data_IF_500800229370
#
_entry.id   IF_500800229370
#
_cell.length_a   1.000
_cell.length_b   1.000
_cell.length_c   1.000
_cell.angle_alpha   90.00
_cell.angle_beta   90.00
_cell.angle_gamma   90.00
#
_symmetry.space_group_name_H-M   'P 1'
#
loop_
_entity.id
_entity.type
_entity.pdbx_description
1 polymer ?
#
# COMPACT_ATOMS: atom_id res chain seq x y z
N UNK A 1 -37.03 -9.24 -3.34
CA UNK A 1 -35.63 -8.96 -3.89
C UNK A 1 -34.80 -8.38 -2.62
N UNK A 2 -33.74 -8.57 -1.61
CA UNK A 2 -32.84 -8.02 -0.88
C UNK A 2 -32.02 -6.65 -0.55
N UNK A 3 -33.08 -5.91 -1.55
CA UNK A 3 -32.51 -4.26 -2.24
C UNK A 3 -32.96 -3.74 -0.61
N UNK A 4 -32.25 -2.65 -0.36
CA UNK A 4 -32.36 -2.24 0.76
C UNK A 4 -32.67 -0.27 0.76
N UNK A 5 -32.37 0.28 -0.04
CA UNK A 5 -32.75 1.34 -0.73
C UNK A 5 -33.05 1.70 -2.45
N UNK A 6 -34.34 2.38 -2.40
CA UNK A 6 -34.49 2.86 -4.01
C UNK A 6 -34.54 4.13 -3.99
N UNK A 7 -34.35 5.03 -4.81
CA UNK A 7 -34.23 6.46 -5.00
C UNK A 7 -35.22 6.31 -6.50
N UNK A 8 -36.39 7.32 -6.32
CA UNK A 8 -37.13 7.22 -7.66
C UNK A 8 -36.35 8.73 -8.23
N UNK A 9 -36.22 9.36 -9.24
CA UNK A 9 -35.85 10.83 -9.82
C UNK A 9 -37.00 10.55 -10.99
N UNK A 10 -38.34 11.73 -10.81
CA UNK A 10 -38.94 12.07 -12.04
C UNK A 10 -38.84 13.24 -12.96
N UNK A 11 -37.42 13.76 -12.40
CA UNK A 11 -37.21 15.47 -12.83
C UNK A 11 -35.94 15.01 -13.26
N UNK A 12 -35.70 14.53 -14.87
CA UNK A 12 -34.52 14.64 -15.67
C UNK A 12 -33.36 15.32 -15.67
N UNK A 13 -33.34 16.37 -15.06
CA UNK A 13 -32.79 17.99 -15.49
C UNK A 13 -31.71 17.51 -13.60
N UNK A 14 -32.82 17.12 -12.40
CA UNK A 14 -31.83 17.09 -11.45
C UNK A 14 -31.59 15.46 -11.54
N UNK A 15 -31.10 14.75 -12.33
CA UNK A 15 -30.90 13.64 -12.55
C UNK A 15 -29.07 13.86 -11.49
N UNK A 16 -28.57 14.20 -12.10
CA UNK A 16 -26.79 14.60 -11.86
C UNK A 16 -26.81 14.45 -10.31
N UNK A 17 -27.34 15.70 -10.34
CA UNK A 17 -27.71 16.35 -8.65
C UNK A 17 -27.48 15.52 -7.93
N UNK A 18 -29.13 14.53 -7.89
CA UNK A 18 -29.43 12.92 -7.00
C UNK A 18 -28.24 12.20 -7.20
N UNK A 19 -27.12 11.87 -8.41
CA UNK A 19 -26.26 10.90 -8.21
C UNK A 19 -25.02 10.92 -7.62
N UNK A 20 -25.07 12.66 -7.87
CA UNK A 20 -23.58 13.25 -6.98
C UNK A 20 -24.29 12.83 -5.14
N UNK A 21 -25.28 13.27 -4.88
CA UNK A 21 -25.97 13.33 -3.47
C UNK A 21 -25.96 11.79 -2.96
N UNK A 22 -26.22 10.76 -3.89
CA UNK A 22 -27.19 9.58 -3.51
C UNK A 22 -25.77 8.27 -3.14
N UNK A 23 -25.21 8.50 -4.42
CA UNK A 23 -23.96 7.73 -5.05
C UNK A 23 -24.72 6.04 -5.10
N UNK A 24 -25.36 5.82 -6.04
CA UNK A 24 -26.01 4.68 -6.22
C UNK A 24 -25.26 3.64 -6.52
N UNK A 25 -25.22 2.10 -6.71
CA UNK A 25 -24.58 1.10 -6.99
C UNK A 25 -25.33 0.49 -8.60
N UNK A 26 -26.17 0.86 -8.89
CA UNK A 26 -26.97 0.66 -10.06
C UNK A 26 -27.73 2.01 -10.33
N UNK A 27 -28.03 2.16 -11.42
CA UNK A 27 -28.81 3.40 -12.05
C UNK A 27 -30.01 2.79 -13.10
N UNK A 28 -31.30 2.54 -13.22
CA UNK A 28 -32.40 2.26 -14.26
C UNK A 28 -32.20 3.42 -14.80
N UNK A 29 -32.33 3.49 -15.88
CA UNK A 29 -32.42 4.69 -16.59
C UNK A 29 -33.42 4.57 -18.27
N UNK A 30 -34.73 5.66 -18.11
CA UNK A 30 -35.33 5.56 -19.21
C UNK A 30 -34.87 6.52 -20.12
N UNK A 31 -34.82 5.76 -21.59
CA UNK A 31 -33.97 6.42 -22.48
C UNK A 31 -35.52 7.43 -23.27
N UNK A 32 -36.65 7.98 -23.26
CA UNK A 32 -37.64 8.85 -23.23
C UNK A 32 -37.99 9.65 -22.10
N UNK A 33 -37.42 10.78 -21.89
CA UNK A 33 -37.90 11.50 -21.07
C UNK A 33 -37.97 13.16 -20.81
N UNK A 34 -38.59 13.92 -20.84
CA UNK A 34 -38.56 15.62 -21.19
C UNK A 34 -37.53 15.93 -20.37
N UNK A 35 -37.43 17.11 -21.51
CA UNK A 35 -35.82 17.95 -20.94
C UNK A 35 -35.02 17.47 -21.43
N UNK A 36 -34.25 16.39 -20.69
CA UNK A 36 -32.86 15.44 -20.88
C UNK A 36 -33.32 14.12 -21.22
N UNK A 37 -33.03 13.50 -22.14
CA UNK A 37 -32.84 11.88 -22.81
C UNK A 37 -31.59 11.22 -21.91
N UNK A 38 -32.41 9.77 -21.99
CA UNK A 38 -31.71 8.68 -21.09
C UNK A 38 -30.08 9.04 -21.62
N UNK A 39 -29.95 8.93 -22.78
CA UNK A 39 -28.76 8.91 -23.58
C UNK A 39 -27.97 9.89 -23.42
N UNK A 40 -28.40 10.84 -23.14
CA UNK A 40 -27.76 12.69 -22.86
C UNK A 40 -27.04 12.09 -21.70
N UNK A 41 -27.93 11.76 -20.30
CA UNK A 41 -27.08 11.52 -18.86
C UNK A 41 -26.32 10.48 -18.98
N UNK A 42 -26.35 9.41 -19.92
CA UNK A 42 -25.49 8.06 -20.34
C UNK A 42 -24.34 8.94 -20.51
N UNK A 43 -24.06 9.83 -21.41
CA UNK A 43 -23.00 10.48 -22.13
C UNK A 43 -22.46 11.63 -21.45
N UNK A 44 -22.87 12.09 -20.11
CA UNK A 44 -22.54 12.90 -19.09
C UNK A 44 -22.05 12.10 -18.15
N UNK A 45 -22.66 10.54 -17.72
CA UNK A 45 -22.15 9.82 -17.32
C UNK A 45 -21.01 8.97 -17.45
N UNK A 46 -20.58 8.46 -18.73
CA UNK A 46 -19.45 8.67 -18.86
C UNK A 46 -18.10 9.78 -19.07
N UNK A 47 -18.37 10.71 -19.59
CA UNK A 47 -17.40 11.66 -19.38
C UNK A 47 -16.74 12.08 -17.89
N UNK A 48 -17.93 12.07 -17.15
CA UNK A 48 -17.92 12.33 -15.32
C UNK A 48 -16.79 11.23 -14.91
N UNK A 49 -15.27 11.26 -14.13
CA UNK A 49 -14.50 9.84 -13.91
C UNK A 49 -15.67 9.62 -12.68
N UNK A 50 -15.97 10.28 -11.68
CA UNK A 50 -16.74 9.44 -10.68
C UNK A 50 -17.95 8.92 -10.88
N UNK A 51 -18.86 8.79 -12.17
CA UNK A 51 -19.36 7.81 -12.81
C UNK A 51 -19.05 7.25 -13.80
N UNK A 52 -18.09 7.09 -14.24
CA UNK A 52 -17.85 6.16 -15.55
C UNK A 52 -18.38 5.13 -15.74
N UNK A 53 -17.69 4.69 -14.61
CA UNK A 53 -18.01 3.06 -14.31
C UNK A 53 -19.74 2.53 -13.61
N UNK A 54 -20.09 3.73 -13.41
CA UNK A 54 -21.50 3.87 -12.71
C UNK A 54 -22.22 2.36 -13.80
N UNK A 55 -22.28 1.18 -13.50
CA UNK A 55 -23.97 0.48 -14.24
C UNK A 55 -24.95 0.96 -14.81
N UNK A 56 -25.27 0.95 -15.75
CA UNK A 56 -26.45 1.59 -16.29
C UNK A 56 -27.10 0.72 -17.06
N UNK A 57 -28.75 0.93 -16.63
CA UNK A 57 -29.55 -0.52 -16.96
C UNK A 57 -30.18 0.48 -17.74
N UNK A 58 -30.70 0.26 -19.35
CA UNK A 58 -31.64 1.15 -20.29
C UNK A 58 -32.95 0.38 -20.67
N UNK A 59 -34.02 1.38 -20.07
CA UNK A 59 -35.24 0.94 -20.12
C UNK A 59 -35.55 1.89 -21.55
N UNK A 60 -36.35 0.83 -22.35
CA UNK A 60 -36.47 1.42 -23.64
C UNK A 60 -38.10 1.05 -23.92
N UNK A 61 -39.21 1.52 -24.88
CA UNK A 61 -39.79 1.21 -25.35
C UNK A 61 -39.75 0.12 -26.94
N UNK A 62 -38.95 0.98 -27.40
CA UNK A 62 -38.43 0.23 -28.47
C UNK A 62 -37.92 -0.87 -28.56
N UNK A 63 -38.89 -2.01 -29.68
CA UNK A 63 -37.93 -3.03 -30.14
C UNK A 63 -37.03 -2.83 -31.07
N UNK A 64 -36.61 -1.52 -31.33
CA UNK A 64 -35.84 -1.36 -32.38
C UNK A 64 -33.86 -2.36 -31.95
N UNK A 65 -33.62 -2.84 -32.73
CA UNK A 65 -32.23 -3.11 -32.41
C UNK A 65 -31.31 -2.23 -32.50
N UNK A 66 -31.55 -0.81 -33.26
CA UNK A 66 -30.58 0.08 -33.21
C UNK A 66 -30.24 0.86 -32.17
N UNK A 67 -31.54 1.55 -31.43
CA UNK A 67 -31.85 2.04 -30.14
C UNK A 67 -31.34 0.96 -29.25
N UNK A 68 -31.02 -0.10 -29.32
CA UNK A 68 -30.22 -1.27 -27.83
C UNK A 68 -28.87 -0.82 -28.64
N UNK A 69 -28.31 -0.73 -29.59
CA UNK A 69 -27.14 -0.96 -30.42
C UNK A 69 -26.24 0.38 -29.62
N UNK A 70 -27.04 1.42 -29.80
CA UNK A 70 -26.96 3.11 -29.39
C UNK A 70 -26.42 2.95 -28.09
N UNK A 71 -27.44 2.34 -27.07
CA UNK A 71 -27.41 2.01 -25.48
C UNK A 71 -26.37 1.92 -25.84
N UNK A 72 -25.94 0.64 -25.73
CA UNK A 72 -24.22 -0.07 -25.92
C UNK A 72 -23.29 0.68 -26.14
N UNK A 73 -23.25 1.30 -27.30
CA UNK A 73 -21.55 1.71 -27.85
C UNK A 73 -21.91 3.11 -27.11
N UNK A 74 -22.76 3.65 -26.76
CA UNK A 74 -22.57 4.96 -25.54
C UNK A 74 -22.03 4.38 -23.98
N UNK A 75 -22.22 2.95 -23.50
CA UNK A 75 -21.37 2.76 -22.73
C UNK A 75 -22.78 2.19 -21.55
N UNK A 76 -23.87 1.98 -21.84
CA UNK A 76 -24.97 0.93 -21.27
C UNK A 76 -24.46 0.05 -20.74
N UNK A 77 -24.66 -0.53 -19.30
CA UNK A 77 -24.46 -2.13 -19.07
C UNK A 77 -25.28 -2.78 -19.63
N UNK A 78 -26.54 -2.69 -19.40
CA UNK A 78 -27.31 -3.36 -20.31
C UNK A 78 -28.91 -2.93 -20.40
N UNK A 79 -29.93 -3.30 -21.33
CA UNK A 79 -31.07 -2.67 -21.37
C UNK A 79 -32.28 -3.78 -21.02
N UNK A 80 -33.72 -3.12 -21.27
CA UNK A 80 -34.83 -3.71 -21.26
C UNK A 80 -35.55 -3.44 -21.41
N UNK A 81 -36.22 -3.98 -22.45
CA UNK A 81 -37.63 -3.36 -23.01
C UNK A 81 -38.65 -3.27 -21.97
N UNK A 82 -39.63 -1.87 -22.29
CA UNK A 82 -40.88 -1.78 -21.82
C UNK A 82 -42.38 -2.94 -22.57
N UNK A 83 -43.19 -3.12 -22.10
CA UNK A 83 -43.42 -3.45 -20.49
C UNK A 83 -42.26 -4.16 -19.72
N UNK A 84 -41.30 -3.80 -18.74
CA UNK A 84 -40.79 -4.50 -18.22
C UNK A 84 -41.17 -5.64 -16.87
N UNK A 85 -40.66 -7.26 -17.50
CA UNK A 85 -41.11 -8.02 -16.76
C UNK A 85 -40.41 -8.02 -15.78
N UNK A 86 -40.73 -8.35 -13.89
CA UNK A 86 -40.37 -7.65 -12.74
C UNK A 86 -39.09 -8.82 -12.82
N UNK A 87 -39.18 -10.32 -13.47
CA UNK A 87 -38.81 -11.10 -13.08
C UNK A 87 -37.37 -10.97 -13.94
N UNK A 88 -37.63 -10.52 -15.15
CA UNK A 88 -36.31 -10.26 -15.92
C UNK A 88 -35.61 -9.10 -15.23
N UNK A 89 -36.16 -7.53 -14.48
CA UNK A 89 -35.54 -6.88 -14.42
C UNK A 89 -34.81 -6.95 -13.16
N UNK A 90 -35.31 -7.72 -11.89
CA UNK A 90 -34.59 -9.17 -10.62
C UNK A 90 -33.51 -9.27 -10.89
N UNK A 91 -33.19 -10.12 -12.23
CA UNK A 91 -32.25 -10.97 -13.08
C UNK A 91 -30.96 -10.57 -13.63
N UNK A 92 -31.53 -8.82 -14.32
CA UNK A 92 -30.53 -8.19 -14.56
C UNK A 92 -29.88 -7.41 -13.73
N UNK A 93 -30.56 -6.53 -12.77
CA UNK A 93 -29.89 -5.71 -11.77
C UNK A 93 -29.27 -6.66 -10.81
N UNK A 94 -29.48 -7.86 -10.71
CA UNK A 94 -28.23 -8.69 -9.72
C UNK A 94 -27.02 -9.30 -10.65
N UNK A 95 -27.46 -9.53 -11.93
CA UNK A 95 -26.12 -9.55 -12.07
C UNK A 95 -25.48 -8.33 -12.79
N UNK A 96 -25.81 -7.49 -12.94
CA UNK A 96 -25.08 -6.19 -12.91
C UNK A 96 -24.23 -6.04 -11.59
N UNK A 97 -25.04 -6.04 -10.61
CA UNK A 97 -24.77 -5.72 -9.13
C UNK A 97 -23.30 -6.52 -8.82
N UNK A 98 -23.56 -8.05 -9.43
CA UNK A 98 -22.74 -9.60 -8.77
C UNK A 98 -21.51 -8.82 -9.98
N UNK A 99 -21.53 -8.28 -11.25
CA UNK A 99 -20.34 -8.22 -12.14
C UNK A 99 -19.92 -6.63 -11.55
N UNK A 100 -20.82 -5.78 -11.02
CA UNK A 100 -19.88 -4.88 -10.15
C UNK A 100 -19.31 -4.71 -9.03
N UNK A 101 -19.77 -5.78 -8.35
CA UNK A 101 -19.21 -6.35 -6.90
C UNK A 101 -18.01 -7.21 -7.34
N UNK A 102 -17.97 -7.86 -8.11
CA UNK A 102 -16.34 -9.12 -8.69
C UNK A 102 -15.45 -7.68 -9.14
N UNK A 103 -15.75 -7.03 -10.21
CA UNK A 103 -14.97 -6.16 -10.61
C UNK A 103 -14.43 -4.78 -9.51
N UNK A 104 -15.15 -4.39 -8.54
CA UNK A 104 -14.41 -4.25 -7.23
C UNK A 104 -14.28 -4.86 -6.48
N UNK A 105 -14.06 -6.20 -6.32
CA UNK A 105 -13.06 -7.15 -6.10
C UNK A 105 -11.78 -7.16 -6.26
N UNK A 106 -11.48 -6.86 -7.35
CA UNK A 106 -10.63 -7.18 -8.49
C UNK A 106 -9.66 -6.05 -8.11
N UNK A 107 -10.43 -4.96 -8.20
CA UNK A 107 -10.07 -3.27 -8.18
C UNK A 107 -9.57 -3.03 -7.37
N UNK A 108 -9.95 -3.42 -5.74
CA UNK A 108 -9.43 -3.14 -4.70
C UNK A 108 -9.40 -4.12 -3.73
N UNK A 109 -9.35 -5.36 -3.65
CA UNK A 109 -9.12 -6.19 -3.17
C UNK A 109 -8.21 -6.72 -3.77
N UNK A 110 -6.98 -7.52 -2.50
CA UNK A 110 -5.44 -8.51 -3.31
C UNK A 110 -6.58 -9.64 -3.08
N UNK A 111 -6.25 -10.45 -4.40
CA UNK A 111 -6.61 -11.86 -4.91
C UNK A 111 -6.66 -12.95 -3.90
N UNK A 112 -5.12 -12.65 -2.94
CA UNK A 112 -4.40 -14.02 -2.67
C UNK A 112 -4.99 -14.06 -1.31
N UNK A 113 -4.81 -12.75 -0.08
CA UNK A 113 -5.40 -12.33 0.99
C UNK A 113 -6.77 -11.79 1.36
N UNK A 114 -6.99 -11.69 0.35
CA UNK A 114 -8.41 -11.01 0.46
C UNK A 114 -8.44 -9.67 1.21
N UNK A 115 -7.29 -9.23 1.68
CA UNK A 115 -7.34 -7.64 2.04
C UNK A 115 -7.63 -6.41 1.44
N UNK A 116 -7.51 -5.62 1.50
CA UNK A 116 -7.69 -4.73 0.63
C UNK A 116 -6.20 -4.56 -0.03
N UNK A 117 -6.12 -3.68 -0.48
CA UNK A 117 -4.99 -3.06 -1.72
C UNK A 117 -4.29 -2.09 -1.76
N UNK A 118 -3.58 -1.57 -2.04
CA UNK A 118 -2.92 -0.04 -2.02
C UNK A 118 -3.91 1.10 -2.34
N UNK A 119 -4.64 0.79 -3.72
CA UNK A 119 -5.84 1.71 -3.99
C UNK A 119 -6.38 1.89 -3.04
N UNK A 120 -7.28 0.85 -2.34
CA UNK A 120 -8.22 1.41 -1.31
C UNK A 120 -7.59 2.06 -0.07
N UNK A 121 -6.28 1.75 0.26
CA UNK A 121 -5.42 2.05 1.29
C UNK A 121 -5.85 3.81 0.78
N UNK A 122 -5.27 4.27 -0.01
CA UNK A 122 -5.06 5.66 -0.33
C UNK A 122 -6.28 6.17 -0.20
N UNK A 123 -7.35 5.93 -0.91
CA UNK A 123 -8.37 6.15 -0.85
C UNK A 123 -9.50 6.51 0.35
N UNK A 124 -9.26 5.44 1.08
CA UNK A 124 -9.70 5.50 2.57
C UNK A 124 -8.32 6.32 3.72
N UNK A 125 -7.83 6.73 3.28
CA UNK A 125 -6.62 7.06 4.23
C UNK A 125 -6.72 9.01 3.93
N UNK A 126 -7.04 9.22 2.65
CA UNK A 126 -6.90 10.66 1.70
C UNK A 126 -9.04 10.85 2.37
N UNK A 127 -9.68 10.16 2.54
CA UNK A 127 -11.23 10.21 3.63
C UNK A 127 -10.93 10.56 4.56
N UNK A 128 -10.02 9.53 5.88
CA UNK A 128 -9.99 9.42 6.64
C UNK A 128 -9.23 11.07 7.45
N UNK A 129 -7.66 11.40 6.57
CA UNK A 129 -7.43 12.52 6.62
C UNK A 129 -8.15 13.89 6.52
N UNK A 130 -9.06 13.81 5.53
CA UNK A 130 -10.03 14.81 6.08
C UNK A 130 -11.07 15.13 7.10
N UNK A 131 -11.48 13.56 7.06
CA UNK A 131 -12.34 14.11 8.31
C UNK A 131 -11.34 14.19 9.68
N UNK A 132 -10.19 13.73 9.98
CA UNK A 132 -9.46 14.11 10.84
C UNK A 132 -9.30 16.07 11.05
N UNK A 133 -8.61 16.32 9.93
CA UNK A 133 -8.92 17.63 9.62
C UNK A 133 -9.89 19.02 10.06
N UNK A 134 -11.54 18.06 10.14
CA UNK A 134 -12.38 18.38 10.44
C UNK A 134 -12.49 18.68 11.64
N UNK A 135 -12.25 17.35 12.21
CA UNK A 135 -12.46 17.04 13.77
C UNK A 135 -11.55 17.36 15.00
N UNK A 136 -10.32 18.02 14.45
CA UNK A 136 -8.78 18.46 15.22
C UNK A 136 -8.35 16.89 15.38
N UNK A 137 -8.56 16.12 14.45
CA UNK A 137 -8.04 14.24 14.98
C UNK A 137 -6.57 14.04 14.12
N UNK A 138 -6.42 12.78 14.40
CA UNK A 138 -5.34 12.06 13.84
C UNK A 138 -5.38 10.91 13.23
N UNK A 139 -5.04 10.26 12.24
CA UNK A 139 -4.89 9.00 11.54
C UNK A 139 -2.98 8.84 11.45
N UNK A 140 -3.03 7.69 12.16
CA UNK A 140 -2.02 6.86 11.85
C UNK A 140 -1.72 5.70 11.00
N UNK A 141 -0.87 5.86 10.13
CA UNK A 141 0.02 4.53 9.40
C UNK A 141 1.15 3.92 10.30
N UNK A 142 0.58 2.23 9.80
CA UNK A 142 1.72 1.44 10.41
C UNK A 142 1.91 0.50 8.96
N UNK A 143 3.17 0.39 8.77
CA UNK A 143 3.80 -0.39 7.64
C UNK A 143 4.51 -1.27 8.44
N UNK A 144 3.80 -2.82 8.03
CA UNK A 144 4.58 -4.25 8.36
C UNK A 144 5.30 -4.58 7.23
N UNK A 145 6.71 -4.66 7.57
CA UNK A 145 8.05 -5.04 6.22
C UNK A 145 7.84 -6.62 7.08
N UNK A 146 8.09 -7.55 6.24
CA UNK A 146 8.60 -8.99 6.72
C UNK A 146 10.28 -9.58 6.36
N UNK A 147 11.32 -9.07 7.13
CA UNK A 147 12.23 -10.01 6.81
C UNK A 147 12.21 -11.08 6.86
N UNK A 148 13.38 -11.81 5.49
CA UNK A 148 13.77 -13.10 5.44
C UNK A 148 12.21 -13.78 4.49
N UNK A 149 11.12 -13.04 3.89
CA UNK A 149 10.29 -14.08 3.31
C UNK A 149 10.51 -13.92 2.35
N UNK A 150 11.86 -13.63 1.41
CA UNK A 150 12.19 -13.89 0.35
C UNK A 150 13.34 -15.14 -0.04
N UNK A 151 13.81 -15.29 1.48
CA UNK A 151 14.00 -16.89 1.66
C UNK A 151 13.24 -17.68 1.95
N UNK A 152 11.78 -18.35 2.86
CA UNK A 152 11.16 -18.95 2.51
C UNK A 152 10.60 -19.22 1.11
N UNK A 153 10.19 -18.06 0.57
CA UNK A 153 10.21 -18.10 -1.17
C UNK A 153 11.01 -19.15 -1.70
N UNK A 154 11.79 -18.40 -1.91
CA UNK A 154 13.24 -19.02 -2.22
C UNK A 154 13.38 -20.45 -2.22
N UNK A 155 13.41 -21.18 -1.07
CA UNK A 155 13.93 -22.50 -0.31
C UNK A 155 12.62 -23.00 -0.07
N UNK A 156 11.80 -22.19 -0.47
CA UNK A 156 10.46 -23.32 0.24
C UNK A 156 8.95 -23.62 -1.05
N UNK A 157 9.10 -23.00 -1.56
CA UNK A 157 8.64 -22.24 -2.90
C UNK A 157 7.46 -21.14 -2.76
N UNK A 158 6.92 -20.61 -4.11
CA UNK A 158 6.06 -19.39 -4.13
C UNK A 158 4.50 -19.98 -3.17
N UNK A 159 4.00 -21.42 -3.70
CA UNK A 159 2.94 -21.26 -2.61
C UNK A 159 2.82 -21.89 -1.12
N UNK A 160 3.73 -22.49 -0.62
CA UNK A 160 4.34 -22.08 0.95
C UNK A 160 4.26 -20.24 1.22
N UNK A 161 5.05 -19.78 0.32
CA UNK A 161 4.92 -18.18 0.93
C UNK A 161 3.59 -17.70 0.62
N UNK A 162 3.10 -18.29 -0.44
CA UNK A 162 1.43 -17.53 -0.48
C UNK A 162 0.62 -18.08 1.01
N UNK A 163 1.01 -19.44 1.50
CA UNK A 163 0.12 -20.04 2.30
C UNK A 163 0.74 -19.19 4.01
N UNK A 164 1.52 -18.89 3.83
CA UNK A 164 1.91 -17.91 4.94
C UNK A 164 1.40 -16.32 4.84
N UNK A 165 1.44 -15.85 3.61
CA UNK A 165 1.14 -14.77 3.39
C UNK A 165 -0.58 -14.33 3.70
N UNK A 166 -1.74 -15.61 3.35
CA UNK A 166 -2.92 -15.41 4.25
C UNK A 166 -2.74 -15.98 5.49
N UNK A 167 -2.11 -16.50 6.11
CA UNK A 167 -2.35 -16.42 7.93
C UNK A 167 -1.81 -15.34 8.29
N UNK A 168 -0.49 -14.87 7.71
CA UNK A 168 -0.53 -12.52 8.03
C UNK A 168 -2.09 -12.12 8.00
N UNK A 169 -2.51 -12.36 7.56
CA UNK A 169 -3.46 -11.67 7.10
C UNK A 169 -4.51 -11.61 7.84
N UNK A 170 -4.60 -13.26 8.11
CA UNK A 170 -6.22 -13.37 8.90
C UNK A 170 -4.97 -12.71 10.81
N UNK A 171 -4.17 -13.21 10.97
CA UNK A 171 -3.56 -12.97 12.35
C UNK A 171 -3.57 -11.07 12.16
N UNK A 172 -3.49 -10.37 11.26
CA UNK A 172 -3.75 -8.85 11.34
C UNK A 172 -5.19 -8.30 11.51
N UNK A 173 -6.37 -9.20 11.00
CA UNK A 173 -7.54 -9.33 11.07
C UNK A 173 -7.56 -9.29 12.51
N UNK A 174 -7.55 -10.59 12.65
CA UNK A 174 -7.59 -10.76 14.13
C UNK A 174 -7.21 -10.01 15.40
N UNK A 175 -6.28 -9.42 15.45
CA UNK A 175 -5.54 -8.72 16.20
C UNK A 175 -6.23 -7.30 16.08
N UNK A 176 -6.83 -6.91 15.16
CA UNK A 176 -7.25 -5.63 15.14
C UNK A 176 -8.78 -5.90 15.29
N UNK A 177 -9.71 -6.81 15.46
CA UNK A 177 -10.56 -6.90 15.66
C UNK A 177 -10.81 -7.22 17.20
N UNK A 178 -9.93 -7.79 17.71
CA UNK A 178 -10.28 -8.76 19.41
C UNK A 178 -10.00 -7.58 19.93
N UNK A 179 -9.99 -6.20 19.85
CA UNK A 179 -9.49 -5.15 20.98
C UNK A 179 -10.78 -4.36 20.95
N UNK A 180 -11.80 -4.36 20.06
CA UNK A 180 -13.51 -4.06 19.61
C UNK A 180 -13.62 -4.90 21.02
N UNK A 181 -13.79 -5.99 21.12
CA UNK A 181 -14.28 -6.62 22.01
C UNK A 181 -14.47 -6.14 23.80
N UNK A 182 -13.30 -5.34 23.92
CA UNK A 182 -12.91 -4.94 25.32
C UNK A 182 -13.67 -3.13 25.50
N UNK A 183 -14.07 -2.75 24.34
CA UNK A 183 -14.23 -1.26 24.79
C UNK A 183 -15.49 -1.16 23.84
N UNK A 184 -16.49 -1.66 24.08
CA UNK A 184 -17.85 -2.13 23.69
C UNK A 184 -18.77 -0.11 24.09
N UNK A 185 -18.00 0.64 23.76
CA UNK A 185 -19.23 2.19 23.64
C UNK A 185 -19.42 2.43 21.96
N UNK A 186 -18.88 2.23 21.10
CA UNK A 186 -18.76 2.45 19.85
C UNK A 186 -20.34 1.50 19.32
N UNK A 187 -21.07 2.36 19.26
CA UNK A 187 -22.44 2.28 18.61
C UNK A 187 -22.34 1.09 17.17
N UNK A 188 -20.74 1.37 16.71
CA UNK A 188 -21.32 1.36 15.25
C UNK A 188 -20.01 -0.30 14.68
N UNK A 189 -19.82 -0.74 15.81
CA UNK A 189 -18.86 -2.29 15.53
C UNK A 189 -17.69 -2.06 14.48
N UNK A 190 -16.61 -0.81 14.69
CA UNK A 190 -16.13 -0.81 13.30
C UNK A 190 -14.37 -1.05 14.24
N UNK A 191 -13.65 -1.75 13.71
CA UNK A 191 -12.19 -2.39 14.77
C UNK A 191 -11.30 -1.16 14.59
N UNK A 192 -10.45 -1.11 15.80
CA UNK A 192 -9.30 -0.01 15.89
C UNK A 192 -8.97 0.28 14.67
N UNK A 193 -8.75 -0.45 13.68
CA UNK A 193 -8.26 -0.51 12.34
C UNK A 193 -8.57 -0.99 11.40
N UNK A 194 -8.01 -1.10 10.00
CA UNK A 194 -7.94 -1.85 9.04
C UNK A 194 -6.52 -1.98 8.27
N UNK A 195 -6.67 -3.79 7.94
CA UNK A 195 -5.40 -3.82 7.47
C UNK A 195 -5.34 -3.87 5.79
N UNK A 196 -4.12 -3.78 5.32
CA UNK A 196 -4.12 -3.64 3.93
C UNK A 196 -2.70 -4.41 3.23
N UNK A 197 -2.69 -4.93 1.91
CA UNK A 197 -2.36 -5.37 1.46
C UNK A 197 -1.34 -4.58 0.09
N UNK A 198 0.10 -4.14 0.21
CA UNK A 198 0.75 -3.46 -0.25
C UNK A 198 1.13 -3.78 -1.31
N UNK A 199 1.93 -4.99 -1.49
CA UNK A 199 2.60 -5.61 -2.67
C UNK A 199 3.23 -6.99 -2.03
N UNK A 200 4.19 -8.08 -2.36
CA UNK A 200 4.45 -8.96 -2.30
C UNK A 200 4.71 -9.38 -0.93
N UNK A 201 5.29 -9.20 -0.08
CA UNK A 201 5.19 -9.39 1.43
C UNK A 201 5.32 -8.29 2.13
N UNK A 202 4.46 -7.03 1.59
CA UNK A 202 4.31 -5.71 2.59
C UNK A 202 2.91 -5.79 2.93
N UNK A 203 2.60 -5.31 4.42
CA UNK A 203 1.47 -4.54 4.41
C UNK A 203 1.10 -3.04 5.49
N UNK A 204 -0.05 -2.57 5.41
CA UNK A 204 -0.11 -1.67 6.07
C UNK A 204 -1.46 -1.51 7.20
N UNK A 205 -1.46 -0.81 8.26
CA UNK A 205 -2.37 -1.06 8.98
C UNK A 205 -2.90 0.54 9.16
N UNK A 206 -4.06 0.93 8.93
CA UNK A 206 -4.79 2.40 9.19
C UNK A 206 -5.63 2.68 10.11
N UNK A 207 -5.36 3.31 11.19
CA UNK A 207 -6.02 3.48 12.45
C UNK A 207 -6.45 5.05 12.60
N UNK A 208 -7.19 4.90 12.79
CA UNK A 208 -8.26 6.16 12.71
C UNK A 208 -8.09 6.94 13.65
N UNK A 209 -8.63 7.74 14.28
CA UNK A 209 -8.21 8.85 15.68
C UNK A 209 -8.02 8.55 16.81
N UNK A 210 -6.60 8.44 17.44
CA UNK A 210 -6.32 8.10 18.58
C UNK A 210 -6.14 9.29 19.93
N UNK A 211 -6.45 8.88 20.68
CA UNK A 211 -6.16 9.37 22.27
C UNK A 211 -4.79 10.09 22.24
N UNK A 212 -4.21 9.04 22.07
CA UNK A 212 -2.09 9.59 22.54
C UNK A 212 -1.51 8.31 21.26
N UNK A 213 -0.88 9.00 20.80
CA UNK A 213 0.43 7.99 19.82
C UNK A 213 1.10 7.29 20.48
N UNK A 214 0.93 7.30 22.01
CA UNK A 214 1.43 5.80 22.70
C UNK A 214 0.69 4.82 22.46
N UNK A 215 -0.41 4.53 22.29
CA UNK A 215 -1.60 3.45 21.62
C UNK A 215 -0.96 3.11 20.19
N UNK A 216 -0.58 3.74 19.12
CA UNK A 216 0.01 3.22 17.87
C UNK A 216 1.08 2.35 18.36
N UNK A 217 2.03 3.15 19.29
CA UNK A 217 2.90 2.00 19.52
C UNK A 217 2.56 0.38 20.48
N UNK A 218 1.64 1.10 21.30
CA UNK A 218 0.86 -0.39 21.77
C UNK A 218 0.42 -1.50 21.18
N UNK A 219 -0.47 -0.65 19.39
CA UNK A 219 -0.68 -1.58 18.84
C UNK A 219 -0.12 -1.94 18.17
N UNK A 220 1.22 -1.27 17.66
CA UNK A 220 2.41 -1.70 16.51
C UNK A 220 3.08 -3.27 17.38
N UNK A 221 3.53 -2.89 18.92
CA UNK A 221 4.06 -4.13 19.63
C UNK A 221 3.02 -5.46 19.81
N UNK A 222 1.43 -5.32 20.12
CA UNK A 222 0.54 -6.00 20.13
C UNK A 222 0.78 -6.73 18.24
N UNK A 223 0.18 -6.27 17.63
CA UNK A 223 0.80 -7.02 15.83
C UNK A 223 2.15 -7.56 15.98
N UNK A 224 3.42 -6.59 16.48
CA UNK A 224 4.40 -7.50 16.41
C UNK A 224 4.41 -8.86 17.05
N UNK A 225 4.36 -9.11 18.28
CA UNK A 225 4.03 -10.59 19.10
C UNK A 225 3.19 -11.42 18.34
N UNK A 226 1.69 -10.69 17.58
CA UNK A 226 1.21 -12.01 16.78
C UNK A 226 2.55 -12.15 15.40
N UNK A 227 3.02 -11.49 15.32
CA UNK A 227 3.95 -11.94 13.58
C UNK A 227 5.08 -12.63 14.15
N UNK A 228 5.61 -12.74 15.43
CA UNK A 228 6.59 -13.60 15.50
C UNK A 228 6.45 -15.16 16.29
N UNK A 229 4.85 -15.33 16.22
CA UNK A 229 4.74 -16.88 16.57
C UNK A 229 4.98 -17.41 14.90
N UNK A 230 5.17 -18.82 15.00
CA UNK A 230 5.37 -19.77 14.28
C UNK A 230 4.33 -19.40 12.69
N UNK A 231 4.52 -19.50 12.12
CA UNK A 231 3.19 -20.17 10.66
C UNK A 231 3.33 -21.19 10.27
N UNK A 232 2.45 -22.31 10.48
CA UNK A 232 2.27 -23.76 9.47
C UNK A 232 2.31 -23.43 8.37
N UNK A 233 2.97 -23.94 7.11
CA UNK A 233 3.19 -24.06 6.08
C UNK A 233 3.25 -25.93 5.40
N UNK A 234 2.40 -26.33 5.06
CA UNK A 234 3.03 -27.57 4.11
C UNK A 234 3.97 -28.66 5.10
N UNK A 235 3.77 -28.44 6.68
CA UNK A 235 4.44 -28.99 7.79
C UNK A 235 5.71 -28.45 8.33
N UNK A 236 6.27 -27.38 7.71
CA UNK A 236 7.14 -26.85 8.04
C UNK A 236 6.56 -25.39 8.63
N UNK A 237 7.32 -25.51 10.29
CA UNK A 237 7.01 -23.88 11.00
C UNK A 237 8.16 -22.90 10.52
N UNK A 238 7.35 -21.68 9.93
CA UNK A 238 8.14 -20.92 9.88
C UNK A 238 8.24 -19.19 10.14
N UNK A 239 9.17 -19.25 10.67
CA UNK A 239 9.68 -17.84 11.61
C UNK A 239 10.18 -16.58 10.70
N UNK A 240 9.65 -15.43 10.64
CA UNK A 240 9.74 -14.53 10.30
C UNK A 240 10.22 -13.12 11.29
N UNK A 241 11.20 -12.15 10.71
CA UNK A 241 11.47 -10.96 12.03
C UNK A 241 10.45 -9.95 10.78
N UNK A 242 9.87 -9.52 11.67
CA UNK A 242 8.61 -8.48 11.28
C UNK A 242 9.63 -7.57 11.40
N UNK A 243 8.78 -5.80 11.14
CA UNK A 243 9.73 -4.73 11.84
C UNK A 243 8.59 -3.92 10.97
N UNK A 244 8.24 -2.89 12.07
CA UNK A 244 6.76 -1.76 11.95
C UNK A 244 7.14 -0.49 11.65
N UNK A 245 6.84 0.45 10.79
CA UNK A 245 7.10 1.28 10.81
C UNK A 245 5.60 2.47 10.80
N UNK A 246 6.09 3.23 11.49
CA UNK A 246 4.76 4.29 12.30
C UNK A 246 5.34 5.45 11.60
N UNK A 247 3.83 6.54 10.49
CA UNK A 247 4.04 7.57 10.70
C UNK A 247 2.36 8.01 11.12
N UNK A 248 2.06 9.45 11.08
CA UNK A 248 0.84 9.71 11.55
C UNK A 248 0.73 11.14 11.08
N UNK A 249 -0.47 11.77 10.98
CA UNK A 249 -0.96 12.67 10.49
C UNK A 249 -1.38 13.67 11.56
N UNK A 250 -1.59 14.88 12.22
CA UNK A 250 -0.74 16.12 11.07
C UNK A 250 0.52 15.64 11.75
N UNK A 251 1.12 15.15 12.33
CA UNK A 251 2.56 15.36 12.91
C UNK A 251 3.84 15.10 12.08
N UNK A 252 3.71 14.13 11.03
CA UNK A 252 4.67 13.46 9.98
C UNK A 252 4.16 14.28 8.18
N UNK A 253 3.14 14.04 8.43
CA UNK A 253 2.74 14.74 6.84
C UNK A 253 0.89 14.92 6.89
N UNK A 254 0.53 16.03 5.78
CA UNK A 254 -0.62 16.23 5.69
C UNK A 254 -1.28 15.43 4.19
N UNK A 255 0.07 14.90 3.29
CA UNK A 255 0.15 14.19 2.33
C UNK A 255 -0.12 12.52 2.24
N UNK A 256 -0.92 11.98 2.10
CA UNK A 256 -1.43 10.18 2.26
C UNK A 256 0.19 9.85 1.62
N UNK A 257 0.45 9.86 0.61
CA UNK A 257 1.72 8.98 -0.41
C UNK A 257 2.79 9.50 0.55
N UNK A 258 2.83 10.80 0.85
CA UNK A 258 4.40 10.75 1.69
C UNK A 258 4.13 9.86 3.44
N UNK A 259 3.18 10.13 3.94
CA UNK A 259 2.71 9.11 5.31
C UNK A 259 3.09 7.90 4.94
N UNK A 260 2.66 7.20 3.58
CA UNK A 260 2.92 5.62 2.85
C UNK A 260 4.55 5.65 3.12
N UNK A 261 5.10 7.05 2.28
CA UNK A 261 6.92 6.67 2.14
C UNK A 261 7.73 6.75 3.58
N UNK A 262 7.19 7.54 4.51
CA UNK A 262 7.57 7.90 5.57
C UNK A 262 7.52 6.68 7.04
N UNK A 263 6.05 5.63 6.59
CA UNK A 263 6.07 4.64 7.52
C UNK A 263 7.03 3.37 6.86
N UNK A 264 6.73 3.17 5.67
CA UNK A 264 7.72 2.46 5.04
C UNK A 264 9.43 2.44 5.08
N UNK A 265 10.10 4.28 5.54
CA UNK A 265 11.25 4.24 5.50
C UNK A 265 11.19 3.66 6.88
N UNK A 266 10.60 4.08 7.99
CA UNK A 266 10.46 4.01 9.46
C UNK A 266 10.60 2.26 9.61
N UNK A 267 9.90 1.52 8.93
CA UNK A 267 10.00 -0.03 8.84
C UNK A 267 11.61 -0.66 8.17
N UNK A 268 11.77 0.14 7.33
CA UNK A 268 13.21 -0.28 6.61
C UNK A 268 14.42 -0.23 7.82
N UNK A 269 14.10 1.13 8.41
CA UNK A 269 15.34 1.47 8.90
C UNK A 269 15.17 0.72 10.36
N UNK A 270 13.90 0.34 10.51
CA UNK A 270 13.88 -0.80 11.67
C UNK A 270 14.47 -2.35 11.59
N UNK A 271 14.54 -2.39 9.98
CA UNK A 271 14.54 -3.80 9.35
C UNK A 271 16.34 -3.92 9.41
N UNK A 272 16.77 -2.51 8.99
CA UNK A 272 18.37 -2.71 9.01
C UNK A 272 19.19 -2.39 10.13
N UNK A 273 18.92 -1.83 11.61
CA UNK A 273 19.13 -1.80 12.90
C UNK A 273 18.18 -3.66 13.34
N UNK A 274 18.48 -4.65 12.55
CA UNK A 274 18.71 -6.19 13.42
C UNK A 274 17.51 -6.77 13.29
N UNK A 275 16.13 -5.86 12.49
CA UNK A 275 14.44 -6.19 12.86
C UNK A 275 14.13 -6.36 14.14
N UNK A 276 12.05 -6.76 13.84
CA UNK A 276 11.80 -7.19 15.16
C UNK A 276 11.73 -6.35 16.22
N UNK A 277 11.19 -4.88 15.30
CA UNK A 277 11.09 -3.16 15.96
C UNK A 277 9.99 -2.61 15.70
N UNK A 278 9.66 -1.95 16.72
CA UNK A 278 8.90 -0.72 15.94
C UNK A 278 9.75 0.81 16.03
N UNK A 279 9.44 1.24 14.98
CA UNK A 279 9.97 2.69 14.84
C UNK A 279 8.75 3.36 14.50
N UNK A 280 8.89 5.11 15.37
CA UNK A 280 8.31 5.86 14.67
C UNK A 280 8.85 6.88 13.35
N UNK A 281 8.41 7.13 12.24
CA UNK A 281 9.00 8.10 11.55
C UNK A 281 9.93 9.78 12.21
N UNK A 282 11.02 9.86 12.00
CA UNK A 282 11.85 10.97 12.43
C UNK A 282 12.24 12.12 10.86
N UNK A 283 12.24 13.15 10.79
CA UNK A 283 12.87 14.05 10.23
C UNK A 283 14.51 13.66 9.48
N UNK A 284 15.30 13.31 10.74
CA UNK A 284 16.74 13.12 10.28
C UNK A 284 16.68 11.38 9.97
N UNK A 285 15.50 10.59 9.80
CA UNK A 285 15.52 9.25 9.02
C UNK A 285 15.46 9.58 7.99
N UNK A 286 14.86 10.59 6.99
CA UNK A 286 14.45 11.25 5.69
C UNK A 286 15.87 11.76 5.29
N UNK A 287 16.50 12.47 6.06
CA UNK A 287 17.69 12.77 5.61
C UNK A 287 19.08 11.71 5.48
N UNK A 288 18.96 10.28 6.36
CA UNK A 288 19.34 9.77 6.37
C UNK A 288 19.28 8.78 5.18
N UNK A 289 18.06 8.77 4.98
CA UNK A 289 17.77 7.82 3.22
C UNK A 289 18.06 8.56 2.53
N UNK A 290 18.24 9.95 2.28
CA UNK A 290 18.22 10.83 0.95
C UNK A 290 19.91 10.66 1.06
N UNK A 291 20.77 11.10 2.04
CA UNK A 291 22.01 10.70 2.03
C UNK A 291 22.70 9.55 1.32
N UNK A 292 21.99 8.19 1.83
CA UNK A 292 22.26 7.03 1.31
C UNK A 292 22.10 7.05 -0.71
N UNK A 293 21.08 7.26 -0.56
CA UNK A 293 20.87 6.89 -2.02
C UNK A 293 22.02 8.25 -2.59
N UNK A 294 22.46 9.21 -2.04
CA UNK A 294 23.61 10.20 -2.71
C UNK A 294 24.53 9.45 -2.99
N UNK A 295 24.76 8.52 -1.55
CA UNK A 295 26.27 8.20 -1.40
C UNK A 295 26.50 6.74 -2.39
N UNK A 296 25.21 6.31 -3.11
CA UNK A 296 25.19 5.08 -4.03
C UNK A 296 25.50 5.39 -5.58
N UNK A 297 24.75 6.93 -5.52
CA UNK A 297 25.09 7.37 -7.12
C UNK A 297 26.67 7.69 -7.04
N UNK A 298 27.20 8.40 -5.81
CA UNK A 298 28.51 8.89 -6.05
C UNK A 298 29.81 7.57 -5.98
N UNK A 299 29.48 6.40 -4.79
CA UNK A 299 29.98 5.35 -5.51
C UNK A 299 30.18 4.86 -6.33
N UNK A 300 29.13 4.70 -7.37
CA UNK A 300 29.24 4.59 -8.60
C UNK A 300 30.27 5.23 -9.64
N UNK A 301 30.05 6.47 -9.55
CA UNK A 301 31.13 7.59 -10.21
C UNK A 301 32.40 8.02 -9.49
N UNK A 302 32.75 7.12 -8.41
CA UNK A 302 33.66 6.88 -7.57
C UNK A 302 34.83 5.62 -8.08
N UNK A 303 34.01 4.93 -8.58
CA UNK A 303 34.54 3.50 -9.17
C UNK A 303 34.98 4.19 -10.57
N UNK A 304 34.20 4.65 -11.52
CA UNK A 304 34.17 4.69 -13.12
C UNK A 304 35.54 6.21 -12.75
N UNK A 305 35.64 6.90 -11.95
CA UNK A 305 36.17 8.18 -11.87
C UNK A 305 37.74 8.24 -11.21
N UNK A 306 37.86 6.96 -10.48
CA UNK A 306 38.68 6.02 -10.19
C UNK A 306 39.51 7.53 -8.56
N UNK A 307 38.24 7.46 -8.01
CA UNK A 307 38.87 8.45 -6.40
C UNK A 307 39.32 7.50 -5.40
N UNK A 308 39.22 6.21 -5.87
CA UNK A 308 39.66 5.74 -4.83
C UNK A 308 40.96 5.73 -4.33
N UNK A 309 41.94 5.72 -3.54
CA UNK A 309 43.31 5.42 -3.36
C UNK A 309 43.55 4.57 -2.15
N UNK A 310 44.91 4.02 -1.84
CA UNK A 310 45.15 2.97 -0.51
C UNK A 310 46.24 3.72 0.15
N UNK A 311 46.14 4.05 1.08
CA UNK A 311 46.94 4.25 2.17
C UNK A 311 47.47 3.53 2.89
N UNK A 312 48.86 3.44 3.27
CA UNK A 312 49.24 2.17 3.65
C UNK A 312 49.76 2.13 5.32
N UNK A 313 49.56 1.70 6.48
CA UNK A 313 49.55 1.63 7.46
C UNK A 313 51.28 0.98 7.96
N UNK A 314 51.94 1.05 8.30
CA UNK A 314 53.51 -0.17 9.01
C UNK A 314 52.42 -0.95 10.03
N UNK A 315 53.12 -2.35 10.30
CA UNK A 315 53.08 -3.16 11.00
C UNK A 315 54.63 -3.34 11.74
N UNK A 316 54.45 -2.59 12.70
CA UNK A 316 56.07 -3.30 13.63
C UNK A 316 56.39 -3.63 14.66
N UNK A 317 57.24 -4.99 14.41
CA UNK A 317 58.01 -5.78 15.62
C UNK A 317 57.59 -4.59 16.61
N UNK A 318 57.25 -4.98 18.26
CA UNK A 318 57.55 -4.47 19.35
C UNK A 318 58.62 -4.23 19.87
N UNK A 319 59.19 -5.46 19.60
CA UNK A 319 60.97 -6.20 20.36
C UNK A 319 61.68 -5.16 19.85
N UNK A 320 61.81 -5.29 18.25
CA UNK A 320 62.88 -4.30 17.65
C UNK A 320 62.29 -3.28 16.92
N UNK A 321 60.98 -3.00 16.72
CA UNK A 321 60.85 -1.47 15.92
C UNK A 321 61.01 -1.79 14.36
N UNK A 322 61.42 -2.63 14.10
CA UNK A 322 61.79 -2.87 12.83
C UNK A 322 60.27 -2.59 11.74
N UNK A 323 59.83 -2.26 10.88
CA UNK A 323 58.62 -2.77 9.92
C UNK A 323 58.88 -3.79 8.97
N UNK A 324 57.86 -4.57 9.73
CA UNK A 324 57.45 -6.04 8.90
C UNK A 324 56.91 -6.01 8.43
N UNK A 325 55.48 -5.66 7.66
CA UNK A 325 54.56 -4.94 6.50
C UNK A 325 54.39 -4.13 7.01
N UNK A 326 53.07 -4.07 6.20
CA UNK A 326 52.13 -2.74 5.83
C UNK A 326 50.60 -3.02 5.67
N UNK A 327 49.77 -2.39 6.03
CA UNK A 327 48.37 -2.94 6.09
C UNK A 327 47.19 -1.58 4.94
N UNK A 328 47.10 -2.07 3.84
CA UNK A 328 46.44 -1.60 2.79
C UNK A 328 45.32 -0.93 3.28
N UNK A 329 44.79 0.10 3.15
CA UNK A 329 43.13 0.96 3.74
C UNK A 329 42.67 1.40 2.90
N UNK A 330 41.85 1.37 1.90
CA UNK A 330 41.04 2.27 1.17
C UNK A 330 40.71 3.74 1.71
N UNK A 331 40.85 4.48 1.01
CA UNK A 331 40.64 5.92 0.88
C UNK A 331 39.57 6.15 0.08
N UNK A 332 38.58 6.64 -0.01
CA UNK A 332 37.78 7.78 -1.21
C UNK A 332 37.56 9.22 -1.12
N UNK A 333 38.83 10.04 -2.32
CA UNK A 333 38.66 11.30 -1.92
C UNK A 333 37.49 11.79 -3.11
N UNK A 334 36.61 12.06 -2.52
CA UNK A 334 35.45 12.80 -2.94
C UNK A 334 35.57 14.90 -3.04
N UNK A 335 35.66 15.52 -3.73
CA UNK A 335 34.86 17.09 -3.18
C UNK A 335 36.01 17.23 -2.56
N UNK A 336 37.17 17.27 -2.48
CA UNK A 336 38.77 17.72 -1.71
C UNK A 336 38.05 16.95 -0.39
N UNK A 337 37.35 16.34 -0.08
CA UNK A 337 37.32 15.44 1.34
C UNK A 337 37.68 14.18 1.10
N UNK A 338 38.20 13.52 2.37
CA UNK A 338 38.45 12.10 2.59
C UNK A 338 37.64 11.46 3.54
N UNK A 339 36.96 10.62 2.70
CA UNK A 339 35.99 9.44 3.02
C UNK A 339 36.58 7.88 3.81
N UNK A 340 36.22 7.95 4.98
CA UNK A 340 37.28 6.90 5.49
C UNK A 340 35.52 5.43 5.24
N UNK A 341 36.39 4.36 5.33
CA UNK A 341 35.92 3.05 5.32
C UNK A 341 34.75 2.97 5.50
N UNK A 342 34.73 3.28 7.03
CA UNK A 342 33.54 3.31 7.95
C UNK A 342 32.18 3.82 7.11
N UNK A 343 32.05 4.66 6.58
CA UNK A 343 31.09 5.41 5.99
C UNK A 343 30.60 4.99 4.58
N UNK A 344 31.51 4.31 3.94
CA UNK A 344 30.94 3.96 2.28
C UNK A 344 30.98 2.20 2.27
N UNK A 345 31.46 1.90 3.03
CA UNK A 345 32.02 0.34 2.87
C UNK A 345 30.38 -0.39 3.03
N UNK A 346 29.52 -0.35 4.29
CA UNK A 346 28.45 -0.94 4.36
C UNK A 346 26.91 -0.35 3.25
N UNK A 347 27.28 0.49 2.48
CA UNK A 347 26.79 0.91 1.15
C UNK A 347 26.75 0.36 -0.13
N UNK A 348 28.25 -0.06 0.34
CA UNK A 348 28.78 -0.21 -1.04
C UNK A 348 29.17 -2.13 -0.82
N UNK A 349 28.28 -2.59 0.16
CA UNK A 349 27.95 -4.46 0.68
C UNK A 349 26.82 -4.18 0.16
N UNK A 350 25.73 -3.33 0.47
CA UNK A 350 23.93 -3.72 0.14
C UNK A 350 23.74 -3.28 -1.41
N UNK A 351 24.39 -3.00 -1.98
CA UNK A 351 24.43 -2.51 -3.19
C UNK A 351 25.07 -3.27 -4.06
N UNK A 352 26.01 -4.07 -3.79
CA UNK A 352 26.95 -5.02 -4.66
C UNK A 352 28.25 -4.22 -5.46
N UNK A 353 28.45 -3.20 -5.27
CA UNK A 353 29.07 -2.02 -5.27
C UNK A 353 30.85 -2.49 -4.88
N UNK A 354 30.54 -3.44 -3.23
CA UNK A 354 32.40 -3.61 -3.13
C UNK A 354 33.03 -5.07 -3.60
N UNK A 355 32.17 -5.49 -4.94
CA UNK A 355 32.84 -6.10 -5.48
C UNK A 355 33.72 -5.78 -6.08
N UNK A 356 33.56 -4.60 -7.15
CA UNK A 356 34.45 -3.48 -8.17
C UNK A 356 35.62 -2.70 -7.22
N UNK A 357 35.10 -2.52 -6.32
CA UNK A 357 36.17 -2.06 -5.07
C UNK A 357 37.04 -2.82 -4.74
N UNK A 358 36.81 -4.26 -4.32
CA UNK A 358 37.64 -5.02 -4.00
C UNK A 358 38.52 -5.66 -4.94
N UNK A 359 37.83 -5.59 -6.39
CA UNK A 359 38.78 -6.41 -7.20
C UNK A 359 40.08 -4.77 -7.33
N UNK A 360 39.29 -3.78 -7.11
CA UNK A 360 40.36 -2.51 -7.65
C UNK A 360 41.01 -2.55 -6.66
N UNK A 361 40.85 -2.75 -5.34
CA UNK A 361 42.24 -2.81 -4.30
C UNK A 361 42.79 -4.03 -4.61
N UNK A 362 42.23 -5.38 -4.66
CA UNK A 362 43.26 -6.40 -5.35
C UNK A 362 44.31 -6.11 -6.49
N UNK A 363 43.80 -5.33 -7.38
CA UNK A 363 45.14 -4.91 -8.28
C UNK A 363 45.77 -3.50 -8.17
N UNK A 364 45.38 -2.66 -7.16
CA UNK A 364 46.28 -1.79 -6.77
C UNK A 364 47.01 -2.04 -5.73
N UNK A 365 46.82 -2.45 -4.68
CA UNK A 365 47.91 -3.33 -3.32
C UNK A 365 48.89 -4.01 -3.66
#
# INVERSE_FOLDING_TARGET
>A
AGYREFLLVDDSVQAMDQLRKHRPDVLLLDVVMPEVSGFDILRFLRADDEFAHLPVIILTSSSDAATKLEALDLGATDFLSKPVDPSELALRVRNTLAAKAYQDQLAFYDILTNLPNRQLLQQRAEWMIERARREDGNVVLLHLALGDFKRVTDTLGLKTGDEVLKQIAERLQLHLQAKDARDSSDINGKGIGEAFRMGTADFCVLLPTLDDMAEAAVIGRGLMKSMKLPFDADGNEIYLTPSIGIAAFPDDSDDVAQLIRYAVGASSQAMENGGGRVHFYSVEMNEVSLHRLQLEVDLRRGIEDREFRLAYQPKVDVATGAVVGCEALIRWYKDDAIMMPGDFIPAAEETGLILGISEWVLTEA
#
